data_IF_206571347498
#
_entry.id   IF_206571347498
#
_cell.length_a   1.000
_cell.length_b   1.000
_cell.length_c   1.000
_cell.angle_alpha   90.00
_cell.angle_beta   90.00
_cell.angle_gamma   90.00
#
_symmetry.space_group_name_H-M   'P 1'
#
loop_
_entity.id
_entity.type
_entity.pdbx_description
1 polymer ?
#
# COMPACT_ATOMS: atom_id res chain seq x y z
N UNK A 1 -32.71 -67.20 -41.76
CA UNK A 1 -32.58 -66.16 -42.30
C UNK A 1 -31.17 -65.68 -41.73
N UNK A 2 -29.82 -65.34 -42.22
CA UNK A 2 -28.92 -65.43 -42.31
C UNK A 2 -28.47 -63.93 -41.77
N UNK A 3 -28.29 -63.98 -40.43
CA UNK A 3 -27.95 -62.46 -40.07
C UNK A 3 -26.43 -62.46 -39.98
N UNK A 4 -25.49 -61.70 -41.36
CA UNK A 4 -24.54 -61.54 -41.17
C UNK A 4 -24.03 -60.31 -40.09
N UNK A 5 -22.97 -60.85 -39.12
CA UNK A 5 -22.79 -59.17 -38.27
C UNK A 5 -21.79 -58.73 -38.92
N UNK A 6 -21.26 -57.61 -39.55
CA UNK A 6 -20.52 -56.88 -39.70
C UNK A 6 -19.81 -56.19 -38.88
N UNK A 7 -18.55 -56.87 -38.30
CA UNK A 7 -17.42 -56.30 -37.11
C UNK A 7 -16.79 -55.05 -38.46
N UNK A 8 -17.20 -53.95 -37.36
CA UNK A 8 -16.85 -52.65 -37.93
C UNK A 8 -15.47 -52.58 -36.86
N UNK A 9 -14.25 -51.99 -37.85
CA UNK A 9 -13.05 -51.93 -37.58
C UNK A 9 -13.05 -50.54 -37.17
N UNK A 10 -13.37 -49.91 -35.62
CA UNK A 10 -13.06 -48.52 -35.57
C UNK A 10 -11.48 -48.56 -35.74
N UNK A 11 -10.98 -48.15 -36.68
CA UNK A 11 -9.35 -47.86 -36.49
C UNK A 11 -9.29 -46.19 -35.42
N UNK A 12 -8.62 -46.76 -34.31
CA UNK A 12 -8.48 -45.33 -33.69
C UNK A 12 -6.95 -45.27 -33.85
N UNK A 13 -7.16 -43.65 -35.40
CA UNK A 13 -5.95 -43.03 -35.51
C UNK A 13 -5.52 -42.55 -34.42
N UNK A 14 -4.28 -42.74 -33.72
CA UNK A 14 -3.50 -41.58 -32.83
C UNK A 14 -3.57 -40.17 -33.07
N UNK A 15 -4.22 -39.66 -32.40
CA UNK A 15 -3.78 -37.92 -33.00
C UNK A 15 -2.29 -38.14 -32.34
N UNK A 16 -1.29 -37.25 -33.88
CA UNK A 16 -0.45 -37.02 -33.40
C UNK A 16 -0.31 -36.20 -33.10
N UNK A 17 0.24 -35.40 -31.79
CA UNK A 17 0.38 -34.11 -31.81
C UNK A 17 1.38 -33.45 -32.58
N UNK A 18 1.37 -32.42 -33.19
CA UNK A 18 2.15 -32.07 -34.11
C UNK A 18 3.59 -31.73 -33.92
N UNK A 19 4.84 -32.74 -33.76
CA UNK A 19 6.24 -32.32 -33.10
C UNK A 19 6.43 -31.07 -33.91
N UNK A 20 6.19 -29.98 -32.35
CA UNK A 20 7.23 -28.59 -32.81
C UNK A 20 8.25 -28.43 -33.49
N UNK A 21 8.36 -28.09 -34.64
CA UNK A 21 9.72 -28.64 -35.38
C UNK A 21 10.84 -27.32 -35.02
N UNK A 22 10.69 -27.05 -34.41
CA UNK A 22 11.93 -25.88 -34.36
C UNK A 22 12.33 -26.16 -32.70
N UNK A 23 13.17 -26.96 -32.12
CA UNK A 23 13.99 -27.19 -30.88
C UNK A 23 14.67 -25.69 -30.71
N UNK A 24 15.07 -25.86 -28.86
CA UNK A 24 15.57 -24.82 -28.04
C UNK A 24 14.74 -24.41 -26.73
N UNK A 25 15.21 -23.41 -26.23
CA UNK A 25 14.70 -22.72 -24.85
C UNK A 25 13.10 -22.20 -24.97
N UNK A 26 12.20 -22.13 -24.82
CA UNK A 26 10.67 -21.60 -24.67
C UNK A 26 10.36 -21.23 -23.29
N UNK A 27 10.05 -20.05 -23.05
CA UNK A 27 9.24 -19.70 -22.46
C UNK A 27 7.64 -20.03 -22.40
N UNK A 28 6.87 -20.38 -21.37
CA UNK A 28 5.55 -20.50 -21.05
C UNK A 28 4.86 -19.49 -19.87
N UNK A 29 3.80 -18.81 -20.12
CA UNK A 29 3.25 -18.18 -18.95
C UNK A 29 1.88 -18.61 -19.49
N UNK A 30 0.64 -18.68 -17.80
CA UNK A 30 -0.14 -19.05 -17.70
C UNK A 30 -1.12 -17.63 -18.09
N UNK A 31 -0.21 -16.29 -17.68
CA UNK A 31 -1.35 -15.01 -18.22
C UNK A 31 -0.20 -14.80 -18.72
N UNK A 32 -0.54 -13.13 -19.09
CA UNK A 32 0.35 -11.68 -19.27
C UNK A 32 0.12 -10.78 -18.67
N UNK A 33 -1.86 -10.98 -18.23
CA UNK A 33 -2.43 -9.61 -17.92
C UNK A 33 -2.81 -9.60 -16.11
N UNK A 34 -2.68 -8.82 -15.29
CA UNK A 34 -3.44 -8.93 -14.05
C UNK A 34 -4.04 -7.80 -13.93
N UNK A 35 -4.83 -7.65 -13.31
CA UNK A 35 -5.68 -6.35 -12.83
C UNK A 35 -6.19 -6.20 -11.27
N UNK A 36 -5.07 -5.58 -10.62
CA UNK A 36 -5.11 -5.42 -9.01
C UNK A 36 -6.40 -4.85 -8.35
N UNK A 37 -7.62 -4.33 -9.42
CA UNK A 37 -8.88 -3.50 -9.45
C UNK A 37 -8.40 -2.14 -8.47
N UNK A 38 -9.14 -1.48 -7.33
CA UNK A 38 -9.19 -0.53 -6.82
C UNK A 38 -7.98 -0.60 -5.79
N UNK A 39 -7.20 -0.03 -6.26
CA UNK A 39 -5.63 0.73 -5.09
C UNK A 39 -5.65 1.65 -4.31
N UNK A 40 -5.98 2.31 -2.97
CA UNK A 40 -5.61 3.28 -2.54
C UNK A 40 -4.32 3.72 -2.50
N UNK A 41 -3.91 5.33 -2.99
CA UNK A 41 -2.60 5.73 -3.66
C UNK A 41 -2.21 5.73 -2.21
N UNK A 42 -0.74 5.43 -2.50
CA UNK A 42 0.08 5.16 -1.41
C UNK A 42 0.33 3.91 -0.98
N UNK A 43 -0.61 2.59 -1.30
CA UNK A 43 0.13 1.14 -1.13
C UNK A 43 1.01 0.55 -2.36
N UNK A 44 1.95 -0.50 -2.33
CA UNK A 44 2.65 -1.07 -3.01
C UNK A 44 1.62 -2.52 -2.80
N UNK A 45 1.19 -2.85 -4.30
CA UNK A 45 0.63 -4.15 -4.92
C UNK A 45 1.36 -5.02 -5.21
N UNK A 46 1.28 -6.47 -5.45
CA UNK A 46 2.34 -7.40 -5.70
C UNK A 46 1.80 -8.23 -6.70
N UNK A 47 2.49 -8.76 -7.69
CA UNK A 47 1.65 -9.84 -8.37
C UNK A 47 2.78 -10.67 -8.95
N UNK A 48 2.69 -11.89 -9.07
CA UNK A 48 3.58 -12.84 -9.36
C UNK A 48 2.81 -13.99 -10.91
N UNK A 49 3.72 -13.16 -12.04
CA UNK A 49 3.69 -13.95 -13.18
C UNK A 49 4.48 -15.69 -13.50
N UNK A 50 3.92 -16.56 -13.23
CA UNK A 50 4.31 -17.96 -12.83
C UNK A 50 4.94 -18.43 -14.47
N UNK A 51 6.06 -18.04 -14.74
CA UNK A 51 6.56 -19.36 -15.76
C UNK A 51 7.52 -20.55 -15.90
N UNK A 52 7.63 -21.29 -16.99
CA UNK A 52 8.30 -22.43 -17.08
C UNK A 52 8.85 -22.38 -18.81
N UNK A 53 9.85 -23.47 -18.70
CA UNK A 53 10.82 -23.40 -19.99
C UNK A 53 10.09 -24.90 -20.23
N UNK A 54 9.23 -24.61 -21.14
CA UNK A 54 8.97 -26.03 -21.86
C UNK A 54 9.61 -26.13 -23.21
N UNK A 55 10.77 -25.60 -23.48
CA UNK A 55 11.68 -26.38 -24.55
C UNK A 55 12.34 -26.94 -24.42
N UNK A 56 13.49 -27.63 -24.82
CA UNK A 56 14.08 -28.40 -25.43
C UNK A 56 15.62 -28.30 -24.56
N UNK A 57 16.08 -26.79 -24.10
CA UNK A 57 17.63 -26.18 -23.98
C UNK A 57 17.32 -25.16 -22.49
N UNK A 58 17.97 -24.76 -22.35
CA UNK A 58 17.98 -23.73 -21.24
C UNK A 58 17.25 -22.41 -21.70
N UNK A 59 16.90 -21.87 -20.49
CA UNK A 59 15.63 -20.46 -21.00
C UNK A 59 17.07 -19.90 -19.89
N UNK A 60 16.78 -18.60 -20.22
CA UNK A 60 17.74 -17.22 -19.84
C UNK A 60 16.75 -16.06 -19.94
N UNK A 61 16.78 -15.51 -18.72
CA UNK A 61 16.09 -14.32 -18.57
C UNK A 61 16.98 -13.20 -18.55
N UNK A 62 17.67 -12.86 -19.49
CA UNK A 62 18.66 -11.43 -19.77
C UNK A 62 18.41 -10.29 -19.42
N UNK A 63 17.14 -9.80 -19.40
CA UNK A 63 16.39 -8.52 -18.77
C UNK A 63 14.96 -8.48 -18.55
N UNK A 64 14.89 -7.55 -17.47
CA UNK A 64 13.30 -7.65 -17.09
C UNK A 64 13.04 -5.94 -16.84
N UNK A 65 12.55 -4.84 -17.52
CA UNK A 65 12.02 -3.84 -17.65
C UNK A 65 10.85 -3.26 -17.62
N UNK A 66 11.07 -2.27 -16.68
CA UNK A 66 9.82 -1.22 -16.91
C UNK A 66 10.22 0.16 -17.32
N UNK A 67 9.19 1.06 -17.67
CA UNK A 67 9.21 2.16 -18.11
C UNK A 67 9.27 3.35 -17.10
N UNK A 68 8.83 3.11 -15.57
CA UNK A 68 9.31 4.14 -14.50
C UNK A 68 9.51 3.10 -13.51
N UNK A 69 10.64 3.46 -12.53
CA UNK A 69 10.71 3.27 -11.19
C UNK A 69 9.87 3.12 -10.07
N UNK A 70 9.00 3.07 -10.38
CA UNK A 70 7.35 2.83 -10.23
C UNK A 70 6.79 0.93 -10.10
N UNK A 71 7.63 0.13 -10.94
CA UNK A 71 7.58 -0.69 -10.60
C UNK A 71 8.68 -1.65 -10.38
N UNK A 72 9.14 -2.49 -9.56
CA UNK A 72 10.29 -3.03 -9.33
C UNK A 72 9.98 -4.54 -9.80
N UNK A 73 10.83 -5.56 -10.09
CA UNK A 73 10.90 -6.63 -10.81
C UNK A 73 11.92 -7.23 -11.17
N UNK A 74 11.69 -8.49 -10.38
CA UNK A 74 12.94 -9.50 -10.10
C UNK A 74 12.40 -11.12 -10.27
N UNK A 75 13.13 -11.86 -11.24
CA UNK A 75 12.79 -13.13 -11.09
C UNK A 75 13.54 -13.70 -10.48
N UNK A 76 13.11 -14.61 -9.27
CA UNK A 76 13.32 -15.67 -8.51
C UNK A 76 14.75 -16.58 -9.12
N UNK A 77 14.47 -17.12 -9.99
CA UNK A 77 15.30 -17.64 -10.86
C UNK A 77 15.37 -17.28 -12.74
N UNK A 78 16.97 -17.05 -12.72
CA UNK A 78 16.23 -16.17 -14.47
C UNK A 78 17.30 -17.18 -15.48
N UNK A 79 17.82 -18.32 -14.66
CA UNK A 79 17.95 -19.85 -15.74
C UNK A 79 17.39 -20.29 -15.57
N UNK A 80 16.48 -21.50 -16.04
CA UNK A 80 15.63 -22.57 -16.14
C UNK A 80 15.77 -23.85 -17.36
N UNK A 81 16.28 -25.05 -17.03
CA UNK A 81 16.54 -25.88 -17.21
C UNK A 81 14.88 -26.58 -17.79
N UNK A 82 15.02 -27.22 -18.92
CA UNK A 82 13.69 -27.78 -19.66
C UNK A 82 13.21 -28.11 -18.29
N UNK A 83 11.56 -28.03 -18.30
CA UNK A 83 10.23 -28.31 -17.69
C UNK A 83 10.37 -27.85 -15.92
N UNK A 84 11.91 -27.13 -15.82
CA UNK A 84 11.90 -25.84 -14.56
C UNK A 84 10.75 -25.19 -14.93
N UNK A 85 10.45 -23.87 -13.76
CA UNK A 85 9.45 -23.09 -13.38
C UNK A 85 10.14 -21.91 -12.61
N UNK A 86 9.31 -20.79 -12.64
CA UNK A 86 9.94 -19.97 -12.17
C UNK A 86 8.79 -19.08 -11.72
N UNK A 87 8.71 -17.46 -11.17
CA UNK A 87 7.83 -16.38 -11.59
C UNK A 87 8.20 -15.18 -11.47
N UNK A 88 7.70 -13.53 -12.06
CA UNK A 88 7.97 -12.82 -12.28
C UNK A 88 7.45 -12.19 -11.43
N UNK A 89 8.11 -11.44 -9.92
CA UNK A 89 7.69 -10.77 -9.60
C UNK A 89 7.36 -9.26 -9.94
N UNK A 90 5.71 -8.99 -9.52
CA UNK A 90 5.82 -7.26 -10.12
C UNK A 90 5.42 -6.63 -8.82
N UNK A 91 5.78 -5.50 -8.23
CA UNK A 91 5.37 -5.14 -7.61
C UNK A 91 5.35 -3.60 -8.31
N UNK A 92 4.25 -3.05 -7.99
CA UNK A 92 3.78 -1.54 -8.07
C UNK A 92 3.10 -0.68 -7.38
N UNK A 93 3.91 0.80 -7.33
CA UNK A 93 4.26 1.72 -6.26
C UNK A 93 2.90 2.65 -6.67
N UNK A 94 2.00 2.66 -5.94
CA UNK A 94 0.87 3.52 -6.90
C UNK A 94 1.03 5.00 -5.83
N UNK A 95 1.48 5.28 -5.18
CA UNK A 95 2.14 6.48 -4.25
C UNK A 95 2.61 7.80 -5.40
N UNK A 96 2.63 8.13 -6.29
CA UNK A 96 2.91 9.03 -7.75
C UNK A 96 1.78 9.63 -7.94
N UNK A 97 0.61 8.25 -8.41
CA UNK A 97 -0.34 8.00 -9.56
C UNK A 97 -2.36 8.02 -9.20
N UNK A 98 -3.17 8.34 -9.60
CA UNK A 98 -4.30 8.21 -9.48
C UNK A 98 -5.22 8.03 -10.70
N UNK A 99 -6.50 7.61 -10.39
CA UNK A 99 -6.94 7.13 -11.98
C UNK A 99 -6.69 5.85 -12.39
N UNK A 100 -7.11 5.32 -13.88
CA UNK A 100 -6.67 4.36 -14.05
C UNK A 100 -5.22 3.90 -14.84
N UNK A 101 -4.82 3.07 -14.36
CA UNK A 101 -3.07 2.82 -14.59
C UNK A 101 -3.43 1.83 -15.16
N UNK A 102 -2.04 1.91 -16.35
CA UNK A 102 -1.58 0.43 -17.24
C UNK A 102 -0.56 0.42 -17.64
N UNK A 103 0.44 -0.65 -17.01
CA UNK A 103 2.03 -0.45 -17.07
C UNK A 103 2.22 -1.77 -18.00
N UNK A 104 2.99 -1.94 -18.66
CA UNK A 104 3.83 -2.83 -19.68
C UNK A 104 5.03 -3.21 -19.14
N UNK A 105 5.72 -4.41 -18.22
CA UNK A 105 6.55 -4.81 -18.27
C UNK A 105 7.28 -5.25 -19.34
N UNK A 106 8.31 -5.10 -19.72
CA UNK A 106 8.50 -5.92 -21.00
C UNK A 106 10.25 -6.93 -20.30
N UNK A 107 10.03 -8.13 -20.52
CA UNK A 107 10.75 -9.29 -20.64
C UNK A 107 11.67 -9.85 -21.84
N UNK A 108 13.16 -9.83 -21.62
CA UNK A 108 14.00 -10.27 -22.59
C UNK A 108 14.32 -11.69 -22.58
N UNK A 109 14.79 -12.13 -23.17
CA UNK A 109 15.01 -13.91 -23.17
C UNK A 109 15.50 -14.36 -24.37
N UNK A 110 15.97 -15.55 -24.37
CA UNK A 110 16.92 -16.36 -25.71
C UNK A 110 15.79 -16.98 -26.14
N UNK A 111 14.67 -16.93 -25.75
CA UNK A 111 13.58 -17.49 -26.27
C UNK A 111 13.76 -17.76 -28.03
N UNK A 112 13.33 -18.79 -28.92
CA UNK A 112 13.87 -18.40 -30.25
C UNK A 112 12.52 -17.93 -30.84
N UNK A 113 11.81 -17.69 -30.45
CA UNK A 113 10.67 -17.84 -31.09
C UNK A 113 10.08 -16.35 -30.80
N UNK A 114 9.78 -15.71 -29.48
CA UNK A 114 9.73 -14.95 -28.44
C UNK A 114 10.57 -14.26 -27.61
N UNK A 115 11.34 -13.56 -27.97
CA UNK A 115 12.93 -13.54 -27.44
C UNK A 115 12.21 -11.93 -26.52
N UNK A 116 11.73 -11.25 -27.01
CA UNK A 116 10.66 -9.96 -26.33
C UNK A 116 9.68 -10.50 -26.26
N UNK A 117 9.23 -10.95 -24.33
CA UNK A 117 8.12 -10.83 -24.34
C UNK A 117 6.92 -9.74 -23.52
N UNK A 118 6.02 -9.03 -23.25
CA UNK A 118 5.35 -8.08 -22.40
C UNK A 118 4.41 -8.81 -21.87
N UNK A 119 4.36 -8.35 -20.65
CA UNK A 119 3.15 -8.37 -19.31
C UNK A 119 2.43 -7.12 -19.21
N UNK A 120 1.00 -7.08 -18.82
CA UNK A 120 0.65 -5.82 -18.30
C UNK A 120 -0.06 -6.03 -17.10
N UNK A 121 0.04 -5.03 -16.10
CA UNK A 121 -0.54 -4.72 -15.06
C UNK A 121 -1.10 -3.49 -15.28
N UNK A 122 -2.49 -3.53 -14.91
CA UNK A 122 -3.88 -2.48 -14.42
C UNK A 122 -4.33 -2.32 -13.41
N UNK A 123 -4.62 -1.24 -12.69
CA UNK A 123 -5.27 -0.69 -11.66
C UNK A 123 -6.04 0.43 -11.43
N UNK A 124 -6.91 0.89 -11.01
CA UNK A 124 -7.48 2.01 -10.65
C UNK A 124 -6.85 2.52 -9.63
N UNK A 125 -6.29 3.34 -9.43
CA UNK A 125 -5.98 4.18 -8.17
C UNK A 125 -7.03 5.20 -7.65
N UNK A 126 -7.63 4.63 -6.41
CA UNK A 126 -8.30 5.86 -5.72
C UNK A 126 -7.30 6.52 -5.20
N UNK A 127 -7.29 8.00 -5.40
CA UNK A 127 -6.88 9.11 -4.63
C UNK A 127 -6.91 8.92 -2.84
N UNK A 128 -5.61 9.30 -2.89
CA UNK A 128 -5.64 9.20 -0.95
C UNK A 128 -6.81 10.10 -1.00
N UNK A 129 -7.26 10.04 0.24
CA UNK A 129 -8.57 11.11 0.94
C UNK A 129 -7.50 11.93 1.57
N UNK A 130 -6.47 11.62 1.53
CA UNK A 130 -5.53 12.98 2.32
C UNK A 130 -4.61 13.43 1.35
N UNK A 131 -4.47 12.78 -0.01
CA UNK A 131 -3.94 13.75 -1.17
C UNK A 131 -5.43 15.06 -1.93
N UNK A 132 -5.04 15.72 -1.34
CA UNK A 132 -5.66 17.17 -1.61
C UNK A 132 -7.09 17.48 -0.78
N UNK A 133 -7.16 18.64 0.08
CA UNK A 133 -8.20 19.27 0.30
C UNK A 133 -8.84 20.73 -0.61
N UNK A 134 -10.21 20.02 -1.00
CA UNK A 134 -10.61 20.85 -1.99
C UNK A 134 -11.33 22.68 -0.93
N UNK A 135 -11.23 23.84 -1.68
CA UNK A 135 -11.35 24.82 -1.16
C UNK A 135 -12.49 24.59 -0.20
N UNK A 136 -12.80 25.08 0.75
CA UNK A 136 -13.95 25.23 2.04
C UNK A 136 -14.50 23.35 2.60
N UNK A 137 -13.43 22.49 1.98
CA UNK A 137 -13.49 20.81 2.69
C UNK A 137 -12.66 21.24 4.10
N UNK A 138 -13.79 20.70 5.35
CA UNK A 138 -12.96 21.33 6.18
C UNK A 138 -12.73 19.24 7.02
N UNK A 139 -12.11 19.38 7.75
CA UNK A 139 -11.60 17.99 8.69
C UNK A 139 -13.15 17.25 9.14
N UNK A 140 -13.89 18.34 9.53
CA UNK A 140 -15.06 17.90 9.68
C UNK A 140 -16.30 17.51 8.80
N UNK A 141 -15.87 17.82 7.99
CA UNK A 141 -17.31 17.66 6.79
C UNK A 141 -17.74 16.65 6.04
N UNK A 142 -18.54 16.05 5.74
CA UNK A 142 -19.43 14.93 5.13
C UNK A 142 -18.36 13.96 4.18
N UNK A 143 -17.25 14.43 3.89
CA UNK A 143 -15.85 13.66 3.41
C UNK A 143 -15.01 12.90 4.48
N UNK A 144 -14.90 14.19 5.10
CA UNK A 144 -13.33 13.82 6.10
C UNK A 144 -13.83 13.17 7.56
N UNK A 145 -15.34 14.05 7.81
CA UNK A 145 -15.50 12.98 9.28
C UNK A 145 -15.90 12.38 9.21
N UNK A 146 -16.23 10.89 8.51
CA UNK A 146 -16.23 9.84 8.65
C UNK A 146 -15.37 9.37 9.60
N UNK A 147 -14.10 9.45 9.04
CA UNK A 147 -12.06 9.24 9.70
C UNK A 147 -12.05 9.62 10.56
N UNK A 148 -12.70 11.70 11.20
CA UNK A 148 -11.95 12.54 11.98
C UNK A 148 -13.03 12.86 13.04
N UNK A 149 -14.21 12.66 12.61
CA UNK A 149 -15.48 13.07 13.28
C UNK A 149 -16.22 11.84 13.89
N UNK A 150 -16.42 10.67 13.38
CA UNK A 150 -17.43 9.79 13.85
C UNK A 150 -16.79 9.04 14.47
N UNK A 151 -15.08 8.91 14.67
CA UNK A 151 -14.45 8.38 16.36
C UNK A 151 -15.01 8.83 17.51
N UNK A 152 -15.19 10.68 17.76
CA UNK A 152 -15.07 10.96 18.64
C UNK A 152 -16.51 10.86 19.24
N UNK A 153 -17.62 10.46 18.57
CA UNK A 153 -18.84 10.35 19.18
C UNK A 153 -19.35 9.81 20.21
N UNK A 154 -19.62 10.54 21.21
CA UNK A 154 -19.86 9.63 22.20
C UNK A 154 -18.74 9.43 23.68
N UNK A 155 -17.61 9.56 23.39
CA UNK A 155 -15.85 9.78 23.61
C UNK A 155 -16.10 11.33 24.86
N UNK A 156 -15.58 11.03 25.85
CA UNK A 156 -15.37 12.25 26.86
C UNK A 156 -14.42 12.11 27.56
N UNK A 157 -13.71 12.58 28.18
CA UNK A 157 -12.32 12.28 29.03
C UNK A 157 -11.27 12.17 28.50
N UNK A 158 -10.33 11.11 28.70
CA UNK A 158 -9.14 10.38 28.20
C UNK A 158 -9.16 9.92 27.01
N UNK A 159 -10.58 9.30 26.46
CA UNK A 159 -10.45 8.02 25.51
C UNK A 159 -10.83 9.70 24.25
N UNK A 160 -11.54 10.52 24.61
CA UNK A 160 -11.77 11.71 23.78
C UNK A 160 -10.29 12.27 23.33
N UNK A 161 -9.64 12.74 24.66
CA UNK A 161 -8.50 13.44 24.26
C UNK A 161 -7.52 12.30 23.67
N UNK A 162 -6.78 11.12 23.39
CA UNK A 162 -6.71 9.69 22.79
C UNK A 162 -6.85 10.10 21.26
N UNK A 163 -8.29 10.34 21.25
CA UNK A 163 -8.50 10.58 20.27
C UNK A 163 -8.66 11.32 18.99
N UNK A 164 -8.52 12.73 19.40
CA UNK A 164 -8.77 14.00 19.26
C UNK A 164 -7.74 15.09 19.14
N UNK A 165 -7.27 14.83 20.65
CA UNK A 165 -6.19 16.01 20.04
C UNK A 165 -4.65 15.39 21.05
N UNK A 166 -4.55 14.03 20.91
CA UNK A 166 -3.13 13.23 21.49
C UNK A 166 -1.92 13.71 20.13
N UNK A 167 -2.65 13.01 19.40
CA UNK A 167 -1.56 14.02 18.16
C UNK A 167 -0.84 14.38 18.00
N UNK A 168 -1.04 15.88 18.14
CA UNK A 168 -0.61 17.17 18.32
C UNK A 168 -0.18 17.79 19.33
N UNK A 169 -1.19 17.37 20.73
CA UNK A 169 -0.25 17.99 22.00
C UNK A 169 0.15 16.65 22.60
N UNK A 170 0.88 15.53 22.44
CA UNK A 170 1.08 14.29 22.72
C UNK A 170 0.59 13.27 23.72
N UNK A 171 0.61 11.98 23.69
CA UNK A 171 0.00 11.36 24.67
C UNK A 171 -0.28 11.87 25.88
N UNK A 172 0.22 12.21 26.78
CA UNK A 172 0.54 12.52 28.28
C UNK A 172 0.30 14.18 27.80
N UNK A 173 -0.08 15.22 27.11
CA UNK A 173 -0.04 16.40 27.25
C UNK A 173 1.36 17.22 27.01
N UNK A 174 2.55 16.70 27.38
CA UNK A 174 3.63 17.04 26.92
C UNK A 174 4.06 17.47 25.63
N UNK A 175 3.33 17.72 24.63
CA UNK A 175 3.92 18.43 23.39
C UNK A 175 4.14 17.62 22.67
N UNK A 176 4.17 17.54 20.90
CA UNK A 176 4.40 17.08 20.15
C UNK A 176 4.57 17.85 18.74
N UNK A 177 3.74 18.02 18.15
CA UNK A 177 3.84 19.22 16.68
C UNK A 177 2.88 20.14 17.09
N UNK A 178 1.90 20.36 18.70
CA UNK A 178 1.67 21.50 18.81
C UNK A 178 2.40 21.40 20.49
N UNK A 179 1.94 22.50 21.10
CA UNK A 179 2.26 22.71 22.72
C UNK A 179 2.39 21.89 23.19
N UNK A 180 3.28 21.57 24.58
CA UNK A 180 2.44 21.22 25.75
C UNK A 180 1.09 21.57 26.17
N UNK A 181 0.23 21.33 26.80
CA UNK A 181 -1.60 21.07 27.35
C UNK A 181 -1.10 20.96 29.23
N UNK A 182 -0.16 20.26 29.52
CA UNK A 182 -0.14 19.92 30.78
C UNK A 182 0.39 21.13 31.72
N UNK A 183 0.77 21.99 31.47
CA UNK A 183 1.57 23.36 32.04
C UNK A 183 0.32 24.53 32.58
N UNK A 184 -0.61 24.44 31.82
CA UNK A 184 -1.65 25.40 31.64
C UNK A 184 -2.38 25.75 33.38
N UNK A 185 -2.32 26.73 34.19
CA UNK A 185 -3.00 26.72 35.06
C UNK A 185 -4.32 26.54 35.06
N UNK A 186 -5.35 26.64 36.30
CA UNK A 186 -6.55 26.06 36.41
C UNK A 186 -7.35 28.03 36.02
N UNK A 187 -6.83 29.30 35.62
CA UNK A 187 -6.86 30.22 35.56
C UNK A 187 -7.28 30.34 33.92
N UNK A 188 -6.54 29.61 33.61
CA UNK A 188 -6.92 29.13 32.33
C UNK A 188 -7.91 28.70 31.44
N UNK A 189 -9.13 27.82 32.07
CA UNK A 189 -9.70 27.12 31.46
C UNK A 189 -10.54 27.37 30.84
N UNK A 190 -10.69 28.97 31.16
CA UNK A 190 -12.58 29.93 30.05
C UNK A 190 -11.24 30.29 28.83
N UNK A 191 -10.12 30.45 28.41
CA UNK A 191 -9.12 30.32 27.57
C UNK A 191 -9.28 29.27 26.49
N UNK A 192 -8.29 28.51 27.53
CA UNK A 192 -8.39 27.00 26.71
C UNK A 192 -9.83 26.64 26.34
N UNK A 193 -11.01 26.35 27.23
CA UNK A 193 -12.54 26.56 26.14
C UNK A 193 -13.02 26.73 24.87
N UNK A 194 -12.45 28.51 24.69
CA UNK A 194 -12.56 29.43 23.58
C UNK A 194 -11.72 28.77 22.80
N UNK A 195 -10.51 28.30 23.14
CA UNK A 195 -9.76 27.82 21.72
C UNK A 195 -9.77 26.15 21.16
N UNK A 196 -10.43 25.60 22.21
CA UNK A 196 -11.15 24.22 21.47
C UNK A 196 -11.98 24.36 20.80
N UNK A 197 -12.99 25.23 21.48
CA UNK A 197 -14.25 25.90 20.55
C UNK A 197 -14.25 26.23 19.58
N UNK A 198 -13.30 27.24 19.36
CA UNK A 198 -13.33 28.06 17.75
C UNK A 198 -12.53 27.70 17.36
N UNK A 199 -11.26 26.99 17.66
CA UNK A 199 -10.00 26.83 16.77
C UNK A 199 -9.25 28.03 17.62
N UNK A 200 -8.06 28.02 16.86
CA UNK A 200 -6.77 28.99 17.34
C UNK A 200 -6.66 29.59 15.37
N UNK A 201 -7.43 30.73 15.41
CA UNK A 201 -6.64 31.39 14.33
C UNK A 201 -5.12 31.37 13.09
N UNK A 202 -5.15 30.95 12.10
CA UNK A 202 -3.10 31.50 12.03
C UNK A 202 -2.87 30.14 12.32
N UNK A 203 -3.43 29.02 12.72
CA UNK A 203 -3.15 27.83 13.43
C UNK A 203 -3.56 26.61 12.19
N UNK A 204 -3.11 25.37 12.33
CA UNK A 204 -4.29 23.89 12.43
C UNK A 204 -4.85 23.43 12.96
N UNK A 205 -5.09 24.15 14.67
CA UNK A 205 -6.23 23.79 15.35
C UNK A 205 -7.65 23.82 14.59
N UNK A 206 -8.19 23.54 14.00
CA UNK A 206 -9.45 23.61 13.83
C UNK A 206 -10.54 24.17 15.33
N UNK A 207 -11.72 24.66 15.08
CA UNK A 207 -12.60 25.28 15.83
C UNK A 207 -13.34 23.38 15.98
N UNK A 208 -13.10 22.95 17.10
CA UNK A 208 -13.55 21.46 17.33
C UNK A 208 -15.48 21.54 17.65
N UNK A 209 -16.19 22.84 18.86
CA UNK A 209 -17.09 22.80 18.73
C UNK A 209 -18.43 22.66 17.92
N UNK A 210 -19.59 22.14 17.57
CA UNK A 210 -20.90 21.61 16.76
C UNK A 210 -20.92 23.27 16.18
N UNK A 211 -20.97 24.67 16.51
CA UNK A 211 -21.42 25.67 16.22
C UNK A 211 -19.96 25.90 14.97
N UNK A 212 -18.73 25.58 15.07
CA UNK A 212 -17.65 25.67 14.19
C UNK A 212 -17.53 24.79 13.12
N UNK A 213 -18.93 23.60 12.77
CA UNK A 213 -18.80 22.46 12.49
C UNK A 213 -17.78 21.49 12.52
N UNK A 214 -17.36 21.48 14.10
CA UNK A 214 -16.47 20.61 14.92
C UNK A 214 -17.46 19.67 15.42
N UNK A 215 -16.68 18.29 16.07
CA UNK A 215 -17.55 17.17 16.67
C UNK A 215 -18.54 17.34 18.04
N UNK A 216 -17.77 18.23 18.66
CA UNK A 216 -17.96 18.53 20.26
C UNK A 216 -19.09 19.26 20.67
N UNK A 217 -19.45 18.83 21.47
CA UNK A 217 -20.59 19.95 22.30
C UNK A 217 -19.82 19.81 23.84
N UNK A 218 -20.51 21.17 24.30
CA UNK A 218 -20.06 21.76 25.34
C UNK A 218 -19.94 20.94 26.77
N UNK A 219 -20.66 19.51 26.83
CA UNK A 219 -20.08 18.29 28.10
C UNK A 219 -18.93 17.91 27.33
N UNK A 220 -18.45 17.60 26.28
CA UNK A 220 -17.32 17.06 25.70
C UNK A 220 -16.40 18.10 25.91
N UNK A 221 -16.36 19.39 25.42
CA UNK A 221 -15.21 20.58 26.07
C UNK A 221 -14.60 19.76 27.11
N UNK A 222 -16.12 20.43 28.10
CA UNK A 222 -16.30 20.50 29.79
C UNK A 222 -15.08 18.91 29.73
N UNK A 223 -15.06 17.79 29.37
CA UNK A 223 -14.91 16.94 29.84
C UNK A 223 -13.08 16.55 29.59
N UNK A 224 -12.36 17.89 28.20
CA UNK A 224 -11.69 17.58 28.15
C UNK A 224 -10.60 18.20 28.73
N UNK A 225 -11.33 19.73 29.44
CA UNK A 225 -11.00 20.19 30.30
C UNK A 225 -10.47 19.72 31.25
N UNK A 226 -10.79 18.48 31.99
CA UNK A 226 -10.93 18.03 33.41
C UNK A 226 -9.55 17.34 33.33
N UNK A 227 -9.66 16.83 31.72
CA UNK A 227 -7.81 15.85 31.72
C UNK A 227 -6.92 16.58 31.78
N UNK A 228 -7.02 17.85 31.03
CA UNK A 228 -5.54 18.98 31.38
C UNK A 228 -5.11 18.79 32.89
N UNK A 229 -5.88 18.76 34.08
CA UNK A 229 -5.78 19.11 35.60
C UNK A 229 -6.07 17.27 36.06
N UNK A 230 -6.13 16.68 35.39
CA UNK A 230 -5.69 15.13 35.85
C UNK A 230 -4.55 15.04 35.72
N UNK A 231 -3.55 14.41 36.86
CA UNK A 231 -1.75 13.54 37.11
C UNK A 231 -1.94 12.77 36.14
N UNK A 232 -1.08 12.98 34.47
CA UNK A 232 -0.86 12.09 33.96
C UNK A 232 -0.27 10.95 34.50
N UNK A 233 -0.42 10.18 33.68
CA UNK A 233 0.40 8.85 34.14
C UNK A 233 1.68 9.03 34.50
N UNK A 234 2.12 8.25 35.03
CA UNK A 234 3.41 8.25 35.50
C UNK A 234 4.58 7.72 34.20
N UNK A 235 5.26 8.82 33.81
CA UNK A 235 6.19 8.64 32.70
C UNK A 235 6.61 6.46 32.92
N UNK A 236 6.66 5.96 31.45
CA UNK A 236 6.90 4.87 31.78
C UNK A 236 8.52 4.99 31.74
N UNK A 237 9.47 4.28 32.82
CA UNK A 237 10.86 4.65 32.79
C UNK A 237 10.90 4.63 31.48
N UNK A 238 12.38 5.45 31.70
CA UNK A 238 12.66 5.31 29.90
C UNK A 238 13.60 4.54 30.46
N UNK A 239 12.88 3.67 28.77
CA UNK A 239 14.02 2.00 28.93
C UNK A 239 15.18 3.14 27.61
N UNK A 240 16.08 3.02 28.40
CA UNK A 240 17.28 3.38 28.16
C UNK A 240 17.24 2.39 26.82
N UNK A 241 17.38 3.38 25.72
CA UNK A 241 17.89 3.18 24.55
C UNK A 241 19.12 2.08 24.29
N UNK A 242 19.05 0.63 24.68
CA UNK A 242 19.84 -0.11 24.24
C UNK A 242 20.05 -0.08 22.90
N UNK A 243 21.51 0.14 22.60
CA UNK A 243 21.37 -0.38 20.60
C UNK A 243 20.71 0.39 20.38
N UNK A 244 21.03 1.80 19.55
CA UNK A 244 21.18 1.92 17.79
C UNK A 244 21.84 1.03 17.27
N UNK A 245 20.69 0.00 16.90
CA UNK A 245 21.46 -1.08 15.45
C UNK A 245 21.46 0.06 14.34
N UNK A 246 22.75 0.29 14.02
CA UNK A 246 23.10 1.12 12.74
C UNK A 246 22.05 0.61 11.56
N UNK A 247 21.27 1.64 11.21
CA UNK A 247 20.45 1.88 9.63
C UNK A 247 22.10 1.72 8.36
N UNK A 248 21.42 0.49 7.83
CA UNK A 248 22.30 0.15 6.88
C UNK A 248 22.34 1.43 5.82
N UNK A 249 23.37 2.46 5.69
CA UNK A 249 23.68 3.57 4.86
C UNK A 249 23.19 2.72 3.20
N UNK A 250 22.80 3.53 2.67
CA UNK A 250 22.26 3.23 1.24
C UNK A 250 23.52 3.45 0.49
N UNK A 251 24.29 2.22 0.14
CA UNK A 251 25.23 1.80 -0.29
C UNK A 251 25.82 2.72 -1.51
N UNK A 252 27.10 2.91 -1.79
CA UNK A 252 27.78 4.08 -2.96
C UNK A 252 27.22 2.85 -4.23
N UNK A 253 26.77 3.82 -5.06
CA UNK A 253 26.26 3.70 -6.13
C UNK A 253 27.45 3.01 -7.19
N UNK A 254 28.70 3.54 -6.98
CA UNK A 254 30.08 2.92 -8.12
C UNK A 254 30.42 1.69 -7.31
N UNK A 255 29.97 0.86 -6.36
CA UNK A 255 31.00 -0.16 -5.64
C UNK A 255 30.17 -1.62 -6.72
N UNK A 256 31.22 -1.78 -7.32
CA UNK A 256 31.35 -3.41 -8.42
C UNK A 256 30.64 -4.68 -7.11
N UNK A 257 29.51 -5.42 -7.72
CA UNK A 257 29.11 -6.53 -6.77
C UNK A 257 30.04 -7.31 -7.59
N UNK A 258 31.22 -8.26 -6.57
CA UNK A 258 31.30 -9.49 -6.68
C UNK A 258 32.86 -10.03 -5.52
N UNK A 259 32.76 -10.50 -4.95
CA UNK A 259 33.89 -11.78 -5.01
C UNK A 259 33.12 -12.98 -4.36
#
# INVERSE_FOLDING_TARGET
MRILLALALLAVLPWAAPALADGGPRIALDHREHHFGRVTQGKIVTHRFPFSNVGDQELVIDDVSTPCGCTAVLPDKSRLMPGEASYIEVDYDSSARSGEVTRVITVLSNDTVEPELTLEVTATVDASMHAGFEAGETLFGPKCGKCHYDPNIGLSGVELYESACWFCHGKERRGNTARALGAYPPAMADHLRQVITNGLPGTEMPGFHRSQGGPLDDAQIDSLLKVLYTEPPAAPAQETQSEATEVPTLGDPNQPFFK
#
